data_IF_588111615426
#
_entry.id   IF_588111615426
#
_cell.length_a   1.000
_cell.length_b   1.000
_cell.length_c   1.000
_cell.angle_alpha   90.00
_cell.angle_beta   90.00
_cell.angle_gamma   90.00
#
_symmetry.space_group_name_H-M   'P 1'
#
loop_
_entity.id
_entity.type
_entity.pdbx_description
1 polymer ?
#
# COMPACT_ATOMS: atom_id res chain seq x y z
N UNK A 1 -9.16 28.52 1.94
CA UNK A 1 -9.10 27.49 1.71
C UNK A 1 -9.03 26.32 0.35
N UNK A 2 -8.26 27.32 -1.21
CA UNK A 2 -8.50 26.47 -2.29
C UNK A 2 -8.64 24.99 -1.82
N UNK A 3 -10.15 24.51 -1.98
CA UNK A 3 -10.59 23.10 -2.22
C UNK A 3 -9.70 22.12 -3.07
N UNK A 4 -9.14 20.84 -2.68
CA UNK A 4 -8.26 19.91 -3.84
C UNK A 4 -9.48 19.12 -4.54
N UNK A 5 -9.28 20.22 -5.51
CA UNK A 5 -10.34 19.53 -6.86
C UNK A 5 -9.68 18.16 -7.51
N UNK A 6 -9.72 17.07 -6.67
CA UNK A 6 -9.68 15.72 -7.36
C UNK A 6 -10.45 15.67 -8.58
N UNK A 7 -9.22 16.12 -9.52
CA UNK A 7 -10.23 15.90 -11.16
C UNK A 7 -10.52 14.07 -11.29
N UNK A 8 -12.00 14.47 -11.46
CA UNK A 8 -12.42 12.89 -11.88
C UNK A 8 -11.83 11.76 -12.83
N UNK A 9 -10.76 12.11 -13.39
CA UNK A 9 -9.79 11.42 -14.19
C UNK A 9 -8.59 10.58 -13.23
N UNK A 10 -8.30 10.88 -11.92
CA UNK A 10 -7.91 10.24 -11.20
C UNK A 10 -8.69 8.96 -10.23
N UNK A 11 -9.22 9.13 -10.33
CA UNK A 11 -10.52 8.16 -10.21
C UNK A 11 -10.51 6.34 -10.54
N UNK A 12 -9.56 6.59 -11.78
CA UNK A 12 -9.17 5.29 -12.39
C UNK A 12 -8.23 4.64 -12.07
N UNK A 13 -7.15 5.26 -11.66
CA UNK A 13 -5.87 5.30 -11.18
C UNK A 13 -5.44 5.14 -9.74
N UNK A 14 -6.43 5.49 -8.70
CA UNK A 14 -6.69 5.72 -7.33
C UNK A 14 -7.24 4.34 -6.79
N UNK A 15 -7.48 3.34 -7.82
CA UNK A 15 -7.98 1.74 -7.20
C UNK A 15 -6.64 0.64 -6.44
N UNK A 16 -5.79 1.45 -6.48
CA UNK A 16 -4.60 0.65 -5.91
C UNK A 16 -3.24 1.33 -5.06
N UNK A 17 -3.52 2.26 -4.60
CA UNK A 17 -2.91 3.20 -3.77
C UNK A 17 -3.43 2.56 -2.31
N UNK A 18 -2.90 1.62 -1.69
CA UNK A 18 -3.24 1.14 -0.05
C UNK A 18 -2.84 2.89 0.65
N UNK A 19 -3.90 3.38 1.26
CA UNK A 19 -3.26 4.31 1.96
C UNK A 19 -3.41 3.65 3.32
N UNK A 20 -1.90 4.32 3.73
CA UNK A 20 -1.59 3.78 5.95
C UNK A 20 -1.79 5.02 6.24
N UNK A 21 -2.29 5.16 8.04
CA UNK A 21 -1.80 5.87 8.49
C UNK A 21 -1.28 5.90 9.62
N UNK A 22 -0.78 6.81 9.99
CA UNK A 22 0.25 6.43 11.30
C UNK A 22 -0.08 6.94 12.28
N UNK A 23 -0.87 6.82 13.35
CA UNK A 23 -1.30 7.37 14.37
C UNK A 23 -0.03 7.37 15.38
N UNK A 24 0.68 8.55 15.55
CA UNK A 24 1.41 9.23 16.60
C UNK A 24 0.59 9.85 17.66
N UNK A 25 0.53 9.14 19.17
CA UNK A 25 -0.23 9.42 20.19
C UNK A 25 0.52 9.08 21.47
N UNK A 26 0.01 10.13 22.54
CA UNK A 26 0.80 9.52 23.83
C UNK A 26 -0.50 8.55 25.04
N UNK A 27 -1.50 8.83 23.96
CA UNK A 27 -2.54 7.91 24.89
C UNK A 27 -3.45 9.02 25.50
N UNK A 28 -3.45 10.41 25.79
CA UNK A 28 -3.96 11.08 26.55
C UNK A 28 -5.25 11.08 26.14
N UNK A 29 -6.29 11.08 26.73
CA UNK A 29 -7.74 11.63 25.76
C UNK A 29 -8.14 12.90 26.46
N UNK A 30 -8.16 13.73 25.77
CA UNK A 30 -8.85 15.63 25.92
C UNK A 30 -9.55 15.28 25.28
N UNK A 31 -11.02 16.31 26.04
CA UNK A 31 -12.03 16.06 25.08
C UNK A 31 -13.56 14.86 25.46
N UNK A 32 -14.33 15.13 24.80
CA UNK A 32 -14.76 14.35 24.40
C UNK A 32 -15.02 14.06 22.64
N UNK A 33 -14.65 12.72 22.40
CA UNK A 33 -14.92 12.12 21.50
C UNK A 33 -16.13 11.86 20.53
N UNK A 34 -16.42 12.15 19.07
CA UNK A 34 -17.36 12.47 18.71
C UNK A 34 -17.48 10.39 17.93
N UNK A 35 -16.31 9.86 17.75
CA UNK A 35 -16.40 8.93 17.21
C UNK A 35 -15.37 8.48 18.97
N UNK A 36 -15.65 6.92 18.84
CA UNK A 36 -14.72 5.85 19.69
C UNK A 36 -13.38 5.22 18.46
N UNK A 37 -12.16 5.36 19.26
CA UNK A 37 -10.99 4.67 18.61
C UNK A 37 -11.16 3.77 17.56
N UNK A 38 -11.93 2.29 17.89
CA UNK A 38 -12.46 1.01 17.43
C UNK A 38 -13.13 1.50 15.90
N UNK A 39 -14.50 2.62 16.56
CA UNK A 39 -15.40 2.99 15.32
C UNK A 39 -14.62 3.77 14.04
N UNK A 40 -13.80 4.27 14.57
CA UNK A 40 -12.87 5.00 13.68
C UNK A 40 -11.91 4.18 12.96
N UNK A 41 -11.22 3.02 13.41
CA UNK A 41 -10.62 1.40 12.94
C UNK A 41 -11.21 0.94 12.14
N UNK A 42 -12.98 0.77 12.37
CA UNK A 42 -13.81 -0.08 11.67
C UNK A 42 -14.42 0.84 9.69
N UNK A 43 -14.19 2.28 10.31
CA UNK A 43 -14.25 3.12 9.08
C UNK A 43 -12.94 2.87 8.01
N UNK A 44 -12.18 3.30 8.78
CA UNK A 44 -10.24 2.96 8.09
C UNK A 44 -10.56 1.39 7.22
N UNK A 45 -10.70 0.61 7.92
CA UNK A 45 -10.90 -0.72 7.35
C UNK A 45 -11.54 -0.49 6.61
N UNK A 46 -13.14 -0.72 6.90
CA UNK A 46 -14.09 -0.28 5.43
C UNK A 46 -13.48 0.28 4.05
N UNK A 47 -12.43 1.06 4.48
CA UNK A 47 -12.14 1.86 3.30
C UNK A 47 -10.61 1.59 2.74
N UNK A 48 -10.28 0.21 2.90
CA UNK A 48 -9.07 -0.50 2.84
C UNK A 48 -8.02 0.40 3.38
N UNK A 49 -7.68 1.26 4.51
CA UNK A 49 -7.10 2.27 4.65
C UNK A 49 -6.28 1.07 5.93
N UNK A 50 -5.17 1.00 5.93
CA UNK A 50 -4.08 0.47 6.87
C UNK A 50 -3.72 1.66 8.24
N UNK A 51 -4.36 1.28 9.31
CA UNK A 51 -3.52 2.26 10.55
C UNK A 51 -2.89 1.87 11.65
N UNK A 52 -1.79 2.79 11.41
CA UNK A 52 -0.29 1.91 12.37
C UNK A 52 0.09 2.50 13.64
N UNK A 53 -0.30 2.39 14.46
CA UNK A 53 -0.14 3.06 15.75
C UNK A 53 1.38 2.99 16.48
N UNK A 54 1.90 4.68 16.62
CA UNK A 54 2.94 5.18 17.65
C UNK A 54 2.71 5.39 18.63
N UNK A 55 3.28 4.76 19.87
CA UNK A 55 2.96 5.34 20.99
C UNK A 55 4.08 6.19 21.42
N UNK A 56 4.07 7.46 21.63
CA UNK A 56 4.84 8.35 22.48
C UNK A 56 5.07 9.12 23.48
N UNK A 57 4.09 8.45 24.38
CA UNK A 57 3.70 8.79 26.14
C UNK A 57 4.89 8.05 26.58
N UNK A 58 4.97 7.98 27.62
CA UNK A 58 6.11 7.49 29.06
C UNK A 58 6.52 6.27 28.65
N UNK A 59 7.38 6.07 28.76
CA UNK A 59 7.88 4.15 29.17
C UNK A 59 7.12 3.58 30.09
N UNK A 60 6.81 4.24 31.52
CA UNK A 60 5.48 3.81 32.44
C UNK A 60 4.41 3.54 32.26
N UNK A 61 4.09 4.05 31.10
CA UNK A 61 2.40 3.98 31.13
C UNK A 61 2.24 3.23 29.62
N UNK A 62 3.47 2.34 28.85
CA UNK A 62 3.21 1.35 27.59
C UNK A 62 2.71 0.02 28.12
N UNK A 63 2.66 -0.45 29.53
CA UNK A 63 1.82 -1.61 30.03
C UNK A 63 0.08 -1.29 30.68
N UNK A 64 0.29 0.12 30.74
CA UNK A 64 -1.10 0.56 30.85
C UNK A 64 -2.50 -0.41 30.59
N UNK A 65 -4.10 -0.27 30.96
CA UNK A 65 -4.47 -1.03 30.36
C UNK A 65 -5.15 -0.47 29.11
N UNK A 66 -5.01 1.20 29.13
CA UNK A 66 -5.57 1.94 27.73
C UNK A 66 -4.75 1.55 27.25
N UNK A 67 -3.38 1.89 27.03
CA UNK A 67 -2.59 1.08 25.83
C UNK A 67 -2.51 -0.15 25.29
N UNK A 68 -2.84 -0.67 26.15
CA UNK A 68 -2.75 -1.84 25.34
C UNK A 68 -4.08 -2.49 24.72
N UNK A 69 -5.27 -2.04 25.72
CA UNK A 69 -6.61 -1.75 24.60
C UNK A 69 -6.64 -1.30 23.01
N UNK A 70 -5.56 0.08 23.33
CA UNK A 70 -5.40 0.58 21.45
C UNK A 70 -4.49 -0.39 21.18
N UNK A 71 -3.59 -1.05 21.22
CA UNK A 71 -2.71 -1.68 20.69
C UNK A 71 -3.35 -3.09 20.38
N UNK A 72 -4.12 -4.04 20.96
CA UNK A 72 -5.10 -4.75 20.75
C UNK A 72 -5.91 -4.49 19.20
N UNK A 73 -6.30 -3.13 19.48
CA UNK A 73 -7.90 -2.48 18.38
C UNK A 73 -7.19 -2.32 17.17
N UNK A 74 -5.87 -1.81 17.04
CA UNK A 74 -4.75 -1.52 16.30
C UNK A 74 -4.64 -2.53 15.23
N UNK A 75 -3.93 -3.64 16.18
CA UNK A 75 -3.79 -5.30 15.34
C UNK A 75 -4.73 -6.17 15.03
N UNK A 76 -5.69 -6.01 15.64
CA UNK A 76 -7.25 -6.38 15.39
C UNK A 76 -7.56 -6.32 13.63
N UNK A 77 -7.00 -4.69 13.52
CA UNK A 77 -7.73 -4.25 12.53
C UNK A 77 -6.74 -4.33 11.43
N UNK A 78 -5.37 -4.78 11.64
CA UNK A 78 -4.26 -5.53 10.97
C UNK A 78 -2.57 -4.44 10.56
N UNK A 79 -3.33 -3.47 11.61
CA UNK A 79 -1.88 -2.31 11.81
C UNK A 79 -0.99 -2.68 12.74
N UNK A 80 0.10 -2.09 12.70
CA UNK A 80 1.29 -2.52 13.86
C UNK A 80 1.39 -1.76 14.76
N UNK A 81 1.25 -1.77 16.09
CA UNK A 81 1.74 -1.18 17.13
C UNK A 81 3.15 -0.79 17.65
N UNK A 82 3.73 0.18 17.87
CA UNK A 82 4.93 0.39 17.70
C UNK A 82 5.40 1.23 19.10
N UNK A 83 5.90 1.18 20.09
CA UNK A 83 6.51 1.80 21.58
C UNK A 83 7.83 2.84 21.05
N UNK A 84 7.96 4.47 21.63
CA UNK A 84 9.62 4.49 21.41
C UNK A 84 10.39 3.57 22.26
N UNK A 85 9.92 2.72 23.35
CA UNK A 85 11.54 1.99 24.09
C UNK A 85 11.84 0.96 22.95
N UNK A 86 11.44 0.43 21.85
CA UNK A 86 12.08 0.11 21.07
C UNK A 86 12.30 0.78 19.83
N UNK A 87 13.03 1.13 19.78
CA UNK A 87 13.84 2.16 18.35
C UNK A 87 13.99 1.29 17.09
N UNK A 88 14.08 -0.23 17.26
CA UNK A 88 13.81 -1.18 16.43
C UNK A 88 13.15 -1.29 15.48
N UNK A 89 11.76 -0.49 16.12
CA UNK A 89 10.49 -1.12 15.56
C UNK A 89 10.38 -0.13 14.81
N UNK A 90 10.74 1.09 14.83
CA UNK A 90 10.78 2.37 13.76
C UNK A 90 11.35 1.99 12.56
N UNK A 91 12.77 1.42 12.86
CA UNK A 91 13.59 0.35 11.12
C UNK A 91 12.65 -0.69 10.56
N UNK A 92 11.81 -1.42 11.57
CA UNK A 92 10.64 -2.27 10.99
C UNK A 92 9.71 -1.87 10.40
N UNK A 93 8.90 -1.06 10.58
CA UNK A 93 7.71 -0.02 10.02
C UNK A 93 8.32 0.49 8.78
N UNK A 94 9.32 1.00 8.90
CA UNK A 94 9.62 1.57 7.67
C UNK A 94 9.99 0.58 6.65
N UNK A 95 10.68 -0.65 6.63
CA UNK A 95 10.98 -1.92 5.72
C UNK A 95 9.65 -2.47 6.20
N UNK A 96 8.35 -2.40 7.01
CA UNK A 96 7.57 -3.19 6.30
C UNK A 96 6.77 -2.08 5.20
N UNK A 97 6.54 -1.14 5.53
CA UNK A 97 5.66 0.07 4.56
C UNK A 97 6.41 0.22 3.20
N UNK A 98 7.97 -0.06 3.32
CA UNK A 98 8.29 0.13 2.20
C UNK A 98 8.59 -1.40 1.56
N UNK A 99 8.17 -2.48 2.34
CA UNK A 99 7.78 -3.83 1.98
C UNK A 99 6.43 -4.00 1.12
N UNK A 100 5.63 -3.40 2.00
CA UNK A 100 4.44 -3.37 0.57
C UNK A 100 4.45 -2.62 -0.25
N UNK A 101 4.77 -1.60 -0.60
CA UNK A 101 5.12 -0.21 -1.42
C UNK A 101 5.52 -1.82 -2.66
N UNK A 102 6.61 -1.94 -2.58
CA UNK A 102 8.00 -2.98 -3.44
C UNK A 102 6.88 -3.57 -4.35
N UNK A 103 5.84 -4.46 -3.13
CA UNK A 103 5.30 -5.50 -3.44
C UNK A 103 4.05 -5.08 -4.57
N UNK A 104 3.89 -4.20 -4.64
CA UNK A 104 2.73 -3.43 -5.53
C UNK A 104 3.20 -2.59 -6.59
N UNK A 105 4.49 -2.38 -6.51
CA UNK A 105 4.99 -1.70 -8.03
C UNK A 105 5.55 -3.12 -8.55
N UNK A 106 6.14 -4.12 -8.28
CA UNK A 106 6.48 -5.33 -8.69
C UNK A 106 5.14 -6.20 -9.36
N UNK A 107 3.75 -6.24 -8.57
CA UNK A 107 2.86 -6.87 -9.60
C UNK A 107 2.71 -5.88 -10.80
N UNK A 108 2.71 -4.52 -10.46
CA UNK A 108 2.14 -4.13 -11.38
C UNK A 108 3.20 -3.81 -12.51
N UNK A 109 4.41 -3.88 -12.29
CA UNK A 109 5.62 -4.02 -13.45
C UNK A 109 5.21 -5.43 -14.50
N UNK A 110 5.12 -6.57 -13.24
CA UNK A 110 4.63 -7.69 -13.75
C UNK A 110 3.71 -7.71 -15.01
N UNK A 111 2.48 -6.80 -14.23
CA UNK A 111 1.11 -7.27 -15.73
C UNK A 111 1.49 -6.28 -16.77
N UNK A 112 2.26 -5.26 -16.69
CA UNK A 112 2.75 -4.57 -17.90
C UNK A 112 3.58 -5.26 -19.04
N UNK A 113 4.35 -5.89 -18.60
CA UNK A 113 5.46 -6.37 -18.99
C UNK A 113 4.97 -8.21 -19.86
N UNK A 114 3.70 -8.56 -19.42
CA UNK A 114 2.86 -9.58 -19.71
C UNK A 114 1.79 -9.10 -20.78
N UNK A 115 1.52 -7.87 -21.18
CA UNK A 115 1.04 -7.59 -22.17
C UNK A 115 1.31 -7.59 -23.36
N UNK A 116 2.82 -7.66 -23.94
CA UNK A 116 3.28 -8.83 -24.93
C UNK A 116 3.17 -9.53 -25.30
N UNK A 117 1.71 -10.58 -26.08
CA UNK A 117 2.06 -11.61 -25.92
C UNK A 117 2.82 -11.97 -27.11
N UNK A 118 3.90 -13.15 -26.46
CA UNK A 118 5.57 -13.62 -27.48
C UNK A 118 4.83 -14.26 -28.90
N UNK A 119 3.61 -14.91 -28.75
CA UNK A 119 3.09 -15.12 -30.02
C UNK A 119 2.85 -13.72 -31.32
N UNK A 120 3.06 -12.53 -31.07
CA UNK A 120 3.63 -11.39 -31.86
C UNK A 120 4.68 -11.47 -32.56
N UNK A 121 5.42 -11.64 -31.79
CA UNK A 121 7.08 -12.04 -32.20
C UNK A 121 7.30 -12.81 -33.31
N UNK A 122 6.48 -14.40 -32.92
CA UNK A 122 6.61 -15.43 -33.65
C UNK A 122 5.78 -15.05 -35.08
N UNK A 123 4.79 -14.03 -35.08
CA UNK A 123 4.11 -13.96 -36.52
C UNK A 123 4.85 -13.13 -37.50
N UNK A 124 5.32 -12.04 -36.50
CA UNK A 124 6.39 -11.04 -37.26
C UNK A 124 7.66 -11.74 -37.76
N UNK A 125 8.31 -13.13 -37.12
CA UNK A 125 9.08 -13.92 -37.74
C UNK A 125 8.87 -14.49 -38.72
N UNK A 126 7.32 -14.84 -38.63
CA UNK A 126 7.26 -15.99 -39.61
C UNK A 126 6.81 -15.40 -41.14
N UNK A 127 6.15 -14.31 -41.21
CA UNK A 127 5.87 -13.29 -42.24
C UNK A 127 7.35 -12.65 -42.97
N UNK A 128 8.24 -12.63 -42.01
CA UNK A 128 9.86 -12.35 -42.54
C UNK A 128 10.14 -13.10 -43.10
N UNK A 129 10.34 -14.63 -42.74
CA UNK A 129 11.17 -15.47 -43.63
C UNK A 129 9.93 -15.92 -44.52
N UNK A 130 8.74 -15.83 -44.36
CA UNK A 130 8.10 -15.37 -45.87
C UNK A 130 8.30 -14.71 -46.94
N UNK A 131 8.44 -13.67 -46.68
CA UNK A 131 8.89 -12.59 -48.09
C UNK A 131 10.24 -12.74 -47.80
N UNK A 132 11.06 -13.03 -47.34
CA UNK A 132 12.89 -13.45 -47.86
C UNK A 132 12.83 -14.87 -48.56
N UNK A 133 11.63 -15.74 -48.41
CA UNK A 133 11.71 -17.13 -49.37
C UNK A 133 11.17 -16.74 -50.46
N UNK A 134 10.24 -16.00 -50.86
CA UNK A 134 9.48 -15.41 -52.13
C UNK A 134 10.77 -14.63 -52.56
N UNK A 135 11.39 -13.30 -52.15
CA UNK A 135 12.26 -12.77 -52.80
C UNK A 135 13.12 -13.39 -53.06
N UNK A 136 13.69 -14.26 -52.74
CA UNK A 136 14.57 -15.84 -53.70
C UNK A 136 13.89 -16.64 -54.60
N UNK A 137 12.66 -16.64 -54.58
CA UNK A 137 12.22 -17.06 -55.77
C UNK A 137 12.23 -16.25 -56.84
N UNK A 138 12.06 -14.73 -56.46
CA UNK A 138 11.96 -14.00 -57.51
C UNK A 138 12.86 -13.28 -58.45
N UNK A 139 14.16 -14.04 -58.01
CA UNK A 139 15.70 -13.63 -58.30
C UNK A 139 16.08 -14.47 -58.88
N UNK A 140 15.49 -15.98 -58.95
CA UNK A 140 15.43 -16.64 -59.67
C UNK A 140 14.89 -17.42 -61.03
#
# INVERSE_FOLDING_TARGET
LPGFAYSKADTAQSRSREASIVLATDNVVSGSPTYSLAQALDLTSQAGINVDGLYSGPQSSEGDATTNEMRQLIERHGGLFLTQSNSASIDELVREIDGRRSHEAQAQSQTALTDVPGWWTLAVAILLAGWLVMAWRLKR
#
